data_IF_082373590133
#
_entry.id   IF_082373590133
#
_cell.length_a   1.000
_cell.length_b   1.000
_cell.length_c   1.000
_cell.angle_alpha   90.00
_cell.angle_beta   90.00
_cell.angle_gamma   90.00
#
_symmetry.space_group_name_H-M   'P 1'
#
loop_
_entity.id
_entity.type
_entity.pdbx_description
1 polymer ?
#
# COMPACT_ATOMS: atom_id res chain seq x y z
N UNK A 1 -20.92 2.78 -13.18
CA UNK A 1 -20.53 2.57 -12.17
C UNK A 1 -22.20 2.20 -10.89
N UNK A 2 -22.47 1.69 -10.05
CA UNK A 2 -23.73 1.53 -9.54
C UNK A 2 -23.61 3.12 -8.56
N UNK A 3 -24.52 3.05 -7.83
CA UNK A 3 -24.81 4.37 -7.31
C UNK A 3 -26.20 3.96 -6.36
N UNK A 4 -26.25 4.33 -5.15
CA UNK A 4 -27.55 3.89 -4.34
C UNK A 4 -28.18 4.81 -3.65
N UNK A 5 -27.51 6.18 -3.84
CA UNK A 5 -27.93 7.47 -3.04
C UNK A 5 -26.77 8.58 -3.66
N UNK A 6 -27.79 9.71 -3.31
CA UNK A 6 -27.03 10.84 -3.84
C UNK A 6 -25.31 11.28 -3.29
N UNK A 7 -25.62 10.89 -1.92
CA UNK A 7 -24.16 11.04 -1.37
C UNK A 7 -23.30 9.88 -1.90
N UNK A 8 -23.36 8.55 -2.40
CA UNK A 8 -22.35 7.99 -3.07
C UNK A 8 -22.06 8.60 -4.85
N UNK A 9 -23.22 9.62 -5.43
CA UNK A 9 -23.02 9.92 -6.37
C UNK A 9 -21.81 11.05 -5.88
N UNK A 10 -22.17 11.82 -5.38
CA UNK A 10 -21.04 12.95 -4.98
C UNK A 10 -20.20 12.68 -4.87
N UNK A 11 -19.85 11.66 -4.00
CA UNK A 11 -18.69 11.06 -3.75
C UNK A 11 -18.09 10.91 -4.81
N UNK A 12 -18.65 10.09 -5.63
CA UNK A 12 -17.74 9.52 -7.06
C UNK A 12 -17.43 11.02 -8.17
N UNK A 13 -18.66 11.36 -8.21
CA UNK A 13 -18.82 12.05 -9.39
C UNK A 13 -18.65 13.64 -9.20
N UNK A 14 -18.72 13.99 -8.24
CA UNK A 14 -18.29 15.33 -7.56
C UNK A 14 -20.22 15.88 -7.44
N UNK A 15 -20.24 16.74 -7.04
CA UNK A 15 -21.58 17.84 -6.91
C UNK A 15 -22.00 18.30 -7.87
N UNK A 16 -22.84 19.51 -7.80
CA UNK A 16 -23.52 20.65 -8.67
C UNK A 16 -22.56 21.17 -9.47
N UNK A 17 -23.13 21.37 -10.88
CA UNK A 17 -21.70 22.06 -11.58
C UNK A 17 -22.26 23.11 -11.77
N UNK A 18 -21.32 24.60 -11.86
CA UNK A 18 -21.94 25.81 -12.30
C UNK A 18 -22.45 25.94 -13.61
N UNK A 19 -23.61 27.02 -13.88
CA UNK A 19 -23.71 27.19 -14.64
C UNK A 19 -23.19 28.03 -15.80
N UNK A 20 -22.36 28.50 -15.02
CA UNK A 20 -21.21 29.99 -15.79
C UNK A 20 -19.98 28.70 -16.47
N UNK A 21 -19.44 27.48 -15.83
CA UNK A 21 -18.31 27.15 -16.14
C UNK A 21 -19.13 25.67 -16.89
N UNK A 22 -20.04 24.86 -16.91
CA UNK A 22 -20.52 23.97 -17.16
C UNK A 22 -21.85 24.04 -18.68
N UNK A 23 -22.40 25.40 -18.35
CA UNK A 23 -23.83 24.95 -19.50
C UNK A 23 -24.72 24.37 -19.12
N UNK A 24 -25.42 23.35 -20.17
CA UNK A 24 -25.91 22.41 -20.48
C UNK A 24 -25.61 21.48 -19.99
N UNK A 25 -24.33 21.28 -19.48
CA UNK A 25 -23.53 20.05 -18.81
C UNK A 25 -23.44 19.53 -17.72
N UNK A 26 -24.42 21.00 -17.05
CA UNK A 26 -24.89 20.31 -15.27
C UNK A 26 -25.94 20.00 -14.85
N UNK A 27 -26.68 19.86 -15.73
CA UNK A 27 -27.94 18.82 -15.38
C UNK A 27 -27.74 17.39 -14.50
N UNK A 28 -27.06 16.62 -14.67
CA UNK A 28 -26.66 15.05 -14.13
C UNK A 28 -26.91 14.79 -13.04
N UNK A 29 -26.17 16.25 -11.81
CA UNK A 29 -26.31 16.30 -10.89
C UNK A 29 -27.60 16.39 -9.96
N UNK A 30 -28.20 17.19 -10.69
CA UNK A 30 -29.91 17.42 -10.82
C UNK A 30 -30.49 16.29 -10.57
N UNK A 31 -30.75 15.47 -11.80
CA UNK A 31 -31.43 14.80 -12.62
C UNK A 31 -31.12 13.27 -11.36
N UNK A 32 -29.58 13.13 -11.02
CA UNK A 32 -29.34 11.77 -9.97
C UNK A 32 -30.22 12.52 -8.64
N UNK A 33 -30.13 13.36 -7.91
CA UNK A 33 -30.96 14.01 -7.14
C UNK A 33 -31.90 13.90 -7.21
N UNK A 34 -33.27 14.21 -7.97
CA UNK A 34 -34.17 14.27 -8.36
C UNK A 34 -34.76 12.86 -8.25
N UNK A 35 -33.99 11.80 -9.31
CA UNK A 35 -34.30 10.39 -9.27
C UNK A 35 -33.86 9.74 -7.61
N UNK A 36 -33.20 9.80 -6.57
CA UNK A 36 -33.34 9.82 -5.44
C UNK A 36 -34.55 9.90 -4.28
N UNK A 37 -34.88 11.32 -4.62
CA UNK A 37 -35.64 11.72 -3.84
C UNK A 37 -37.16 11.74 -4.25
N UNK A 38 -37.13 11.45 -5.68
CA UNK A 38 -38.35 10.62 -6.06
C UNK A 38 -38.87 9.16 -5.70
N UNK A 39 -37.67 8.24 -5.09
CA UNK A 39 -38.14 7.56 -4.74
C UNK A 39 -37.27 6.00 -5.35
N UNK A 40 -36.10 6.40 -6.32
CA UNK A 40 -35.41 5.64 -6.65
C UNK A 40 -34.28 5.01 -5.90
N UNK A 41 -34.33 3.94 -6.34
CA UNK A 41 -33.43 2.76 -4.92
C UNK A 41 -31.58 2.60 -5.85
N UNK A 42 -32.04 2.59 -6.90
CA UNK A 42 -30.30 2.03 -7.49
C UNK A 42 -30.54 3.19 -9.16
N UNK A 43 -29.10 3.40 -9.42
CA UNK A 43 -28.75 3.84 -11.14
C UNK A 43 -27.75 3.33 -11.07
N UNK A 44 -27.02 3.58 -12.17
CA UNK A 44 -25.72 3.07 -13.25
C UNK A 44 -25.84 4.31 -13.89
N UNK A 45 -24.46 5.16 -13.26
CA UNK A 45 -23.72 6.09 -13.85
C UNK A 45 -22.19 5.16 -15.04
N UNK A 46 -22.30 6.01 -15.82
CA UNK A 46 -20.79 5.70 -16.91
C UNK A 46 -20.73 7.13 -16.99
N UNK A 47 -19.69 7.32 -16.77
CA UNK A 47 -18.41 8.25 -17.26
C UNK A 47 -18.06 7.57 -18.52
N UNK A 48 -17.93 9.26 -19.37
CA UNK A 48 -17.10 9.11 -20.70
C UNK A 48 -16.40 10.03 -20.58
N UNK A 49 -15.23 9.50 -20.71
CA UNK A 49 -14.00 10.63 -20.74
C UNK A 49 -13.58 10.68 -22.03
N UNK A 50 -12.44 11.94 -22.69
CA UNK A 50 -12.38 11.82 -24.11
C UNK A 50 -10.77 10.94 -23.93
N UNK A 51 -10.30 10.26 -24.72
CA UNK A 51 -9.16 9.45 -25.61
C UNK A 51 -7.92 9.65 -24.63
N UNK A 52 -7.64 10.90 -24.84
CA UNK A 52 -6.36 12.00 -23.95
C UNK A 52 -6.37 12.25 -22.77
N UNK A 53 -7.77 11.28 -21.72
CA UNK A 53 -7.87 12.08 -20.68
C UNK A 53 -6.71 11.38 -19.81
N UNK A 54 -5.82 12.20 -19.07
CA UNK A 54 -4.92 11.88 -18.37
C UNK A 54 -5.30 11.65 -16.54
N UNK A 55 -4.73 10.71 -16.11
CA UNK A 55 -5.00 10.49 -14.92
C UNK A 55 -3.51 10.84 -13.92
N UNK A 56 -3.61 11.29 -13.13
CA UNK A 56 -2.63 11.84 -12.03
C UNK A 56 -1.68 11.06 -11.71
N UNK A 57 -0.34 10.75 -11.74
CA UNK A 57 0.42 9.31 -11.31
C UNK A 57 1.54 9.97 -10.25
N UNK A 58 2.17 9.21 -9.85
CA UNK A 58 3.45 9.47 -8.54
C UNK A 58 3.76 7.93 -8.53
N UNK A 59 5.45 8.34 -8.74
CA UNK A 59 6.39 7.00 -8.37
C UNK A 59 6.95 7.49 -7.26
N UNK A 60 7.43 6.54 -6.34
CA UNK A 60 8.74 5.95 -5.33
C UNK A 60 8.86 5.03 -4.92
N UNK A 61 9.78 5.03 -5.57
CA UNK A 61 11.31 3.61 -5.63
C UNK A 61 9.70 2.41 -6.43
N UNK A 62 9.75 2.06 -6.55
CA UNK A 62 8.97 0.67 -7.09
C UNK A 62 7.51 0.68 -7.01
N UNK A 63 7.02 1.58 -5.76
CA UNK A 63 5.98 1.78 -5.97
C UNK A 63 5.11 2.73 -7.14
N UNK A 64 4.34 2.38 -8.05
CA UNK A 64 3.87 3.37 -8.92
C UNK A 64 2.14 3.40 -8.30
N UNK A 65 1.52 4.36 -7.97
CA UNK A 65 0.54 5.07 -7.69
C UNK A 65 0.10 5.85 -9.00
N UNK A 66 -1.34 5.57 -9.38
CA UNK A 66 -2.00 6.17 -10.11
C UNK A 66 -3.84 6.47 -9.57
N UNK A 67 -4.55 8.03 -9.55
CA UNK A 67 -5.54 8.24 -9.10
C UNK A 67 -6.21 6.98 -9.99
N UNK A 68 -7.64 6.76 -8.87
CA UNK A 68 -8.51 5.48 -9.91
C UNK A 68 -9.04 6.37 -11.20
N UNK A 69 -9.47 7.57 -10.95
CA UNK A 69 -9.93 8.18 -12.36
C UNK A 69 -9.20 9.37 -13.08
N UNK A 70 -9.83 9.35 -14.38
CA UNK A 70 -8.78 10.79 -15.00
C UNK A 70 -9.43 11.78 -13.84
N UNK A 71 -8.64 13.00 -14.38
CA UNK A 71 -9.29 14.56 -13.59
C UNK A 71 -8.08 14.84 -12.82
N UNK A 72 -8.53 16.49 -12.82
CA UNK A 72 -7.66 17.02 -11.86
C UNK A 72 -8.15 17.15 -10.41
N UNK A 73 -9.19 15.80 -10.08
CA UNK A 73 -8.96 15.67 -8.26
C UNK A 73 -8.20 14.79 -8.03
N UNK A 74 -7.35 13.85 -9.15
CA UNK A 74 -6.16 13.04 -8.40
C UNK A 74 -4.95 13.88 -8.24
N UNK A 75 -4.53 15.16 -8.85
CA UNK A 75 -3.89 15.81 -8.06
C UNK A 75 -3.79 16.45 -6.81
N UNK A 76 -4.88 16.07 -5.96
CA UNK A 76 -5.12 16.51 -4.59
C UNK A 76 -4.93 15.32 -3.61
N UNK A 77 -4.74 14.19 -4.57
CA UNK A 77 -5.22 12.99 -3.51
C UNK A 77 -3.20 12.75 -2.69
N UNK A 78 -3.67 12.71 -1.61
CA UNK A 78 -2.43 12.68 -0.46
C UNK A 78 -1.91 11.24 -0.35
N UNK A 79 -1.01 10.67 -0.67
CA UNK A 79 -0.71 9.03 0.48
C UNK A 79 0.82 9.47 1.22
N UNK A 80 0.41 8.74 2.29
CA UNK A 80 1.61 8.88 3.36
C UNK A 80 1.88 7.27 3.75
N UNK A 81 2.75 6.86 3.54
CA UNK A 81 3.18 5.37 3.92
C UNK A 81 4.76 6.00 5.28
N UNK A 82 4.63 4.93 6.24
CA UNK A 82 4.86 4.78 7.31
C UNK A 82 5.51 2.76 7.65
N UNK A 83 6.53 3.40 7.63
CA UNK A 83 7.41 1.80 8.12
C UNK A 83 7.28 1.08 9.34
N UNK A 84 6.72 0.32 9.71
CA UNK A 84 6.31 0.34 11.59
C UNK A 84 7.07 -1.39 11.04
N UNK A 85 7.85 -1.80 12.71
CA UNK A 85 8.48 -2.85 13.21
C UNK A 85 7.26 -3.21 14.47
N UNK A 86 6.29 -3.74 14.44
CA UNK A 86 5.40 -4.28 15.76
C UNK A 86 5.90 -5.70 15.81
N UNK A 87 6.88 -6.71 14.87
CA UNK A 87 6.97 -8.44 15.69
C UNK A 87 8.56 -8.42 15.36
N UNK A 88 9.24 -8.89 16.35
CA UNK A 88 10.10 -9.05 16.97
C UNK A 88 10.53 -10.77 16.67
N UNK A 89 11.76 -11.07 16.35
CA UNK A 89 12.11 -12.18 16.87
C UNK A 89 13.71 -12.24 17.39
N UNK A 90 13.72 -13.10 18.58
CA UNK A 90 14.95 -12.65 19.16
C UNK A 90 15.92 -13.94 18.48
N UNK A 91 17.33 -13.83 18.34
CA UNK A 91 17.89 -14.58 17.44
C UNK A 91 18.82 -15.17 19.09
N UNK A 92 19.47 -16.48 19.35
CA UNK A 92 19.97 -17.47 20.64
C UNK A 92 21.36 -17.70 19.61
N UNK A 93 21.47 -18.02 18.59
CA UNK A 93 22.72 -18.61 18.16
C UNK A 93 22.88 -18.32 16.67
N UNK A 94 23.63 -18.52 15.90
CA UNK A 94 24.01 -18.73 14.99
C UNK A 94 24.43 -20.16 14.19
N UNK A 95 24.30 -20.62 12.84
CA UNK A 95 24.64 -21.67 12.30
C UNK A 95 25.36 -22.08 11.26
N UNK A 96 26.25 -21.80 10.47
CA UNK A 96 27.08 -21.60 9.23
C UNK A 96 26.59 -19.79 9.28
N UNK A 97 25.38 -19.64 7.98
CA UNK A 97 25.19 -18.39 7.21
C UNK A 97 24.13 -18.18 8.27
N UNK A 98 23.13 -19.29 8.61
CA UNK A 98 21.69 -18.85 9.07
C UNK A 98 21.92 -18.55 10.52
N UNK A 99 20.75 -18.57 10.94
CA UNK A 99 20.23 -17.63 12.20
C UNK A 99 19.60 -19.00 13.31
N UNK A 100 19.93 -19.54 14.45
CA UNK A 100 18.51 -19.57 15.52
C UNK A 100 17.95 -18.89 16.31
N UNK A 101 16.79 -18.65 16.20
CA UNK A 101 16.05 -17.87 16.83
C UNK A 101 15.54 -18.56 18.08
N UNK A 102 14.77 -17.49 18.60
CA UNK A 102 14.28 -18.56 20.00
C UNK A 102 12.58 -18.95 19.45
N UNK A 103 11.86 -18.42 18.74
CA UNK A 103 10.87 -18.68 17.91
C UNK A 103 10.55 -17.80 16.60
N UNK A 104 9.98 -17.96 16.00
CA UNK A 104 9.70 -17.78 14.30
C UNK A 104 7.98 -17.27 14.32
N UNK A 105 7.58 -17.03 15.17
CA UNK A 105 5.82 -17.09 15.40
C UNK A 105 5.78 -15.89 14.46
N UNK A 106 5.10 -15.99 13.11
CA UNK A 106 4.36 -15.18 12.77
C UNK A 106 5.32 -14.20 12.03
N UNK A 107 6.55 -14.76 11.29
CA UNK A 107 7.50 -15.04 10.22
C UNK A 107 7.11 -15.72 9.45
N UNK A 108 7.79 -15.11 7.89
CA UNK A 108 7.43 -15.85 6.81
C UNK A 108 8.60 -15.66 6.01
N UNK A 109 8.85 -16.82 5.25
CA UNK A 109 9.78 -16.65 4.07
C UNK A 109 9.37 -15.49 3.31
N UNK A 110 10.11 -14.76 2.28
CA UNK A 110 9.81 -13.40 1.93
C UNK A 110 9.82 -12.54 2.87
N UNK A 111 9.74 -12.51 3.88
CA UNK A 111 8.88 -11.33 5.06
C UNK A 111 10.20 -10.48 5.10
N UNK A 112 10.09 -9.26 5.00
CA UNK A 112 10.70 -7.88 4.75
C UNK A 112 11.33 -7.99 6.27
N UNK A 113 12.04 -7.64 7.22
CA UNK A 113 12.95 -7.27 7.80
C UNK A 113 14.02 -6.34 8.46
N UNK A 114 14.38 -6.02 9.12
CA UNK A 114 15.31 -4.82 10.12
C UNK A 114 16.19 -5.30 11.08
N UNK A 115 17.06 -5.38 11.22
CA UNK A 115 18.08 -6.22 11.74
C UNK A 115 19.58 -4.85 11.96
N UNK A 116 19.71 -4.00 13.22
CA UNK A 116 20.75 -3.44 13.53
C UNK A 116 20.59 -2.04 12.28
N UNK A 117 19.37 -1.58 11.88
CA UNK A 117 19.36 -0.48 10.91
C UNK A 117 19.57 -1.16 9.46
N UNK A 118 19.58 -2.12 8.92
CA UNK A 118 19.64 -2.54 8.03
C UNK A 118 18.42 -3.55 7.68
N UNK A 119 18.08 -3.72 6.05
CA UNK A 119 16.84 -4.30 5.95
C UNK A 119 17.58 -5.47 4.80
N UNK A 120 16.75 -6.74 5.08
CA UNK A 120 16.81 -7.59 3.84
C UNK A 120 15.51 -9.00 4.35
N UNK A 121 15.79 -9.96 3.23
CA UNK A 121 14.19 -10.92 2.98
C UNK A 121 14.91 -12.29 3.94
N UNK A 122 14.12 -12.59 4.30
CA UNK A 122 13.94 -14.22 4.64
C UNK A 122 13.78 -14.79 3.27
N UNK A 123 15.30 -15.93 3.70
CA UNK A 123 15.15 -16.46 2.48
C UNK A 123 14.56 -17.95 2.70
N UNK A 124 14.88 -18.53 3.84
CA UNK A 124 14.12 -19.73 4.37
C UNK A 124 14.18 -19.47 5.96
N UNK A 125 13.01 -20.31 5.81
CA UNK A 125 12.91 -21.13 7.80
C UNK A 125 12.60 -22.25 8.02
N UNK A 126 13.29 -23.28 8.55
CA UNK A 126 13.21 -24.52 9.08
C UNK A 126 13.51 -24.69 10.44
N UNK A 127 12.22 -24.95 11.03
CA UNK A 127 11.77 -25.02 12.30
C UNK A 127 12.44 -23.78 13.20
N UNK A 128 13.29 -23.50 13.83
CA UNK A 128 13.67 -22.29 14.56
C UNK A 128 15.22 -21.56 13.66
N UNK A 129 15.62 -22.19 12.67
CA UNK A 129 16.59 -21.48 11.86
C UNK A 129 16.33 -21.06 10.66
N UNK A 130 16.69 -19.59 10.89
CA UNK A 130 16.41 -18.60 9.58
C UNK A 130 17.60 -18.11 8.85
N UNK A 131 17.35 -18.49 7.84
CA UNK A 131 18.40 -17.91 6.76
C UNK A 131 17.52 -15.95 6.18
N UNK A 132 18.80 -15.37 5.30
CA UNK A 132 18.43 -14.24 5.39
C UNK A 132 19.05 -13.89 3.66
N UNK A 133 18.79 -13.79 2.54
CA UNK A 133 18.98 -13.13 0.92
C UNK A 133 20.19 -12.83 1.37
N UNK A 134 20.57 -12.05 1.65
CA UNK A 134 21.80 -11.36 1.73
C UNK A 134 22.41 -11.39 3.30
N UNK A 135 23.83 -10.99 3.20
CA UNK A 135 24.60 -10.80 4.06
C UNK A 135 24.17 -9.54 5.15
N UNK A 136 23.63 -9.27 6.35
CA UNK A 136 24.16 -8.30 6.94
C UNK A 136 25.37 -7.65 6.98
N UNK A 137 26.05 -6.30 7.04
CA UNK A 137 26.99 -5.73 7.16
C UNK A 137 27.79 -6.08 8.91
N UNK A 138 26.60 -5.64 9.42
CA UNK A 138 26.70 -6.03 11.12
C UNK A 138 26.79 -7.30 11.48
N UNK A 139 27.39 -8.34 10.97
CA UNK A 139 27.08 -9.62 11.06
C UNK A 139 27.75 -10.32 12.34
N UNK A 140 26.87 -10.13 13.08
CA UNK A 140 27.82 -10.75 14.66
C UNK A 140 28.48 -11.90 14.19
N UNK A 141 29.31 -11.94 14.82
CA UNK A 141 30.58 -13.78 14.87
C UNK A 141 30.16 -13.81 16.24
N UNK A 142 30.37 -13.42 17.36
CA UNK A 142 30.19 -13.95 18.45
C UNK A 142 29.20 -14.42 19.05
N UNK A 143 28.66 -15.49 19.40
CA UNK A 143 27.95 -16.31 20.19
C UNK A 143 27.05 -15.43 21.20
N UNK A 144 27.72 -14.94 21.71
CA UNK A 144 27.34 -14.19 23.12
C UNK A 144 26.72 -12.70 22.85
N UNK A 145 27.16 -12.12 21.74
CA UNK A 145 26.45 -11.33 20.97
C UNK A 145 25.08 -11.52 20.46
N UNK A 146 25.34 -12.80 19.62
CA UNK A 146 24.01 -12.62 19.12
C UNK A 146 22.92 -12.81 19.91
N UNK A 147 22.96 -13.83 21.06
CA UNK A 147 21.79 -14.15 22.01
C UNK A 147 20.76 -12.45 22.52
N UNK A 148 21.37 -11.74 22.19
CA UNK A 148 20.91 -10.48 22.63
C UNK A 148 20.24 -9.30 21.78
N UNK A 149 20.41 -10.17 20.68
CA UNK A 149 20.16 -9.27 18.78
C UNK A 149 18.88 -9.90 18.90
N UNK A 150 18.35 -8.81 18.08
CA UNK A 150 16.19 -8.61 17.33
C UNK A 150 16.06 -8.87 15.98
N UNK A 151 15.38 -9.23 15.62
CA UNK A 151 15.20 -9.06 14.06
C UNK A 151 13.63 -8.78 13.85
N UNK A 152 13.85 -7.56 13.31
CA UNK A 152 12.01 -7.17 13.33
C UNK A 152 11.17 -7.60 12.39
N UNK A 153 9.73 -7.43 12.08
CA UNK A 153 8.79 -7.64 11.07
C UNK A 153 8.55 -6.42 10.34
N UNK A 154 8.87 -5.93 8.76
CA UNK A 154 8.91 -4.60 8.86
C UNK A 154 7.51 -4.95 8.02
N UNK A 155 6.52 -3.77 8.12
CA UNK A 155 5.58 -3.41 7.64
C UNK A 155 5.30 -2.33 7.14
N UNK A 156 4.47 -2.15 6.75
CA UNK A 156 3.78 -0.63 6.28
C UNK A 156 2.35 0.11 6.11
N UNK A 157 2.01 0.87 7.21
CA UNK A 157 0.94 1.50 7.08
C UNK A 157 0.73 2.43 6.00
N UNK A 158 -0.06 2.80 5.23
CA UNK A 158 -0.50 3.44 4.12
C UNK A 158 -1.97 4.34 4.33
N UNK A 159 -1.96 5.70 4.35
CA UNK A 159 -3.16 5.97 4.39
C UNK A 159 -3.05 6.89 3.00
N UNK A 160 -4.21 6.84 2.04
CA UNK A 160 -4.65 7.65 1.50
C UNK A 160 -5.95 8.61 1.43
N UNK A 161 -5.73 9.41 1.02
CA UNK A 161 -6.60 11.01 1.66
C UNK A 161 -6.96 12.02 0.41
N UNK A 162 -8.09 12.17 0.01
CA UNK A 162 -8.89 12.92 -0.84
C UNK A 162 -9.97 13.82 0.05
N UNK A 163 -9.95 14.91 -0.27
CA UNK A 163 -10.84 15.81 0.88
C UNK A 163 -10.92 15.46 2.17
N UNK A 164 -12.23 14.97 2.89
CA UNK A 164 -12.75 14.51 4.24
C UNK A 164 -12.27 12.71 3.99
N UNK A 165 -12.35 12.00 2.96
CA UNK A 165 -12.25 10.54 2.69
C UNK A 165 -10.83 10.24 3.51
N UNK A 166 -10.11 8.77 3.91
CA UNK A 166 -9.34 8.82 4.24
C UNK A 166 -9.27 7.03 3.79
N UNK A 167 -8.50 6.40 3.19
CA UNK A 167 -8.70 5.11 3.52
C UNK A 167 -7.42 4.60 4.14
N UNK A 168 -7.54 4.26 5.31
CA UNK A 168 -5.87 3.56 5.90
C UNK A 168 -5.81 2.03 5.90
N UNK A 169 -4.56 1.39 5.66
CA UNK A 169 -4.45 0.36 5.44
C UNK A 169 -3.33 -0.22 6.70
N UNK A 170 -3.34 -0.64 7.21
CA UNK A 170 -2.02 -1.29 7.93
C UNK A 170 -1.43 -2.08 8.38
N UNK A 171 -0.64 -2.67 8.71
CA UNK A 171 0.60 -3.64 8.56
C UNK A 171 0.38 -4.77 7.12
N UNK A 172 0.89 -3.84 6.10
CA UNK A 172 0.94 -4.31 4.74
C UNK A 172 2.02 -5.07 5.22
N UNK A 173 2.31 -5.70 4.29
CA UNK A 173 3.63 -6.51 3.86
C UNK A 173 3.96 -6.33 2.42
N UNK A 174 5.42 -6.34 2.14
CA UNK A 174 6.04 -6.18 1.07
C UNK A 174 6.11 -8.18 0.61
N UNK A 175 6.07 -9.05 0.80
CA UNK A 175 5.90 -10.07 0.62
C UNK A 175 5.06 -10.53 -0.26
N UNK A 176 5.06 -10.52 -1.45
CA UNK A 176 3.58 -11.11 -2.52
C UNK A 176 2.99 -12.74 -1.94
N UNK A 177 3.46 -13.28 -1.35
CA UNK A 177 2.42 -14.50 -1.13
C UNK A 177 1.80 -14.29 0.80
N UNK A 178 1.92 -13.01 1.08
CA UNK A 178 1.51 -12.51 2.64
C UNK A 178 -0.39 -12.45 2.20
N UNK A 179 -1.05 -12.40 2.36
CA UNK A 179 -2.63 -12.33 2.61
C UNK A 179 -2.48 -11.00 2.55
N UNK A 180 -1.45 -9.92 3.45
CA UNK A 180 -1.44 -8.33 3.45
C UNK A 180 -0.49 -7.77 2.64
N UNK A 181 -0.32 -8.35 1.21
CA UNK A 181 0.61 -8.04 0.22
C UNK A 181 0.06 -6.50 0.24
N UNK A 182 1.14 -5.39 -0.42
CA UNK A 182 0.82 -3.64 -0.18
C UNK A 182 -0.04 -4.22 -1.77
N UNK A 183 0.54 -4.50 -2.59
CA UNK A 183 -0.23 -4.05 -4.11
C UNK A 183 -1.40 -4.67 -3.72
N UNK A 184 -2.00 -5.95 -3.31
CA UNK A 184 -3.03 -6.91 -3.07
C UNK A 184 -4.18 -5.90 -2.40
N UNK A 185 -3.62 -5.30 -1.27
CA UNK A 185 -4.78 -4.52 -0.13
C UNK A 185 -5.16 -3.40 -0.91
N UNK A 186 -4.21 -2.26 -1.62
CA UNK A 186 -4.51 -1.06 -2.72
C UNK A 186 -5.49 -1.41 -3.49
N UNK A 187 -5.38 -2.54 -4.12
CA UNK A 187 -6.77 -2.61 -5.42
C UNK A 187 -7.80 -2.59 -4.96
N UNK A 188 -8.13 -2.51 -3.85
CA UNK A 188 -8.80 -2.51 -2.92
C UNK A 188 -10.24 -0.75 -3.14
N UNK A 189 -9.15 0.03 -3.15
CA UNK A 189 -8.52 1.56 -3.16
C UNK A 189 -9.83 2.47 -4.04
N UNK A 190 -10.50 2.27 -3.86
CA UNK A 190 -11.62 3.23 -4.41
C UNK A 190 -10.79 5.09 -5.07
N UNK A 191 -10.00 5.44 -3.97
CA UNK A 191 -9.17 6.30 -4.46
C UNK A 191 -7.67 6.47 -5.79
N UNK A 192 -7.22 5.27 -5.51
CA UNK A 192 -6.02 5.01 -6.24
C UNK A 192 -6.14 3.77 -6.46
N UNK A 193 -4.89 3.64 -7.54
CA UNK A 193 -4.33 2.30 -8.57
C UNK A 193 -2.91 2.07 -8.31
N UNK A 194 -2.49 1.09 -7.71
CA UNK A 194 -1.21 0.67 -7.13
C UNK A 194 -0.75 -0.34 -7.73
N UNK A 195 0.55 -0.02 -8.10
CA UNK A 195 1.95 -0.91 -8.86
C UNK A 195 2.54 -0.92 -8.23
N UNK A 196 3.09 -2.24 -8.07
CA UNK A 196 4.23 -2.41 -7.03
C UNK A 196 4.83 -3.58 -8.19
N UNK A 197 6.33 -3.15 -8.47
CA UNK A 197 7.03 -3.39 -10.00
C UNK A 197 8.25 -4.12 -8.60
N UNK A 198 8.30 -5.47 -8.38
CA UNK A 198 9.09 -6.08 -7.74
C UNK A 198 10.59 -5.52 -8.47
N UNK A 199 11.76 -5.01 -7.89
CA UNK A 199 12.89 -5.48 -8.27
C UNK A 199 13.83 -6.21 -7.76
N UNK A 200 13.89 -7.24 -8.54
CA UNK A 200 15.00 -8.50 -8.41
C UNK A 200 16.02 -7.86 -8.02
N UNK A 201 16.67 -7.28 -7.93
CA UNK A 201 18.15 -6.46 -7.28
C UNK A 201 17.89 -5.80 -6.38
N UNK A 202 16.81 -5.63 -5.13
CA UNK A 202 17.07 -5.09 -3.77
C UNK A 202 17.65 -5.58 -3.18
N UNK A 203 18.80 -4.64 -2.79
CA UNK A 203 19.63 -4.99 -1.55
C UNK A 203 19.05 -4.53 -0.25
N UNK A 204 17.94 -3.13 -0.34
CA UNK A 204 16.94 -2.76 0.64
C UNK A 204 15.76 -3.01 -0.21
N UNK A 205 14.89 -3.42 0.62
CA UNK A 205 13.45 -4.00 -0.21
C UNK A 205 12.11 -2.57 0.35
N UNK A 206 12.76 -2.01 1.41
CA UNK A 206 12.23 -0.68 1.55
C UNK A 206 12.29 0.51 1.43
N UNK A 207 13.79 0.77 0.54
CA UNK A 207 14.20 1.90 0.10
C UNK A 207 13.96 1.85 -1.50
N UNK A 208 13.61 0.93 -1.53
CA UNK A 208 13.38 0.13 -3.52
C UNK A 208 12.23 0.59 -3.62
N UNK A 209 11.19 0.31 -2.31
CA UNK A 209 9.33 0.31 -2.72
C UNK A 209 9.49 2.26 -2.10
N UNK A 210 9.42 2.44 -0.85
CA UNK A 210 9.53 3.76 -0.51
C UNK A 210 10.33 4.69 -0.98
N UNK A 211 11.70 4.31 -1.68
CA UNK A 211 12.48 5.73 -2.30
C UNK A 211 13.30 5.96 -0.94
N UNK A 212 14.10 6.00 -1.19
CA UNK A 212 15.50 6.85 -0.55
C UNK A 212 14.51 8.15 0.31
N UNK A 213 14.21 8.48 1.31
CA UNK A 213 13.62 9.09 2.28
C UNK A 213 14.05 11.02 1.68
#
# INVERSE_FOLDING_TARGET
>A
QLVTNFKSFTKQYGGFLSEFTHGEYRYLANAVEQFFINGGTRCFISRVCPPDAVVAKAKKGSLSVEAANPGKWGNRVQISLSTVTRKKMQLIAKSGEAFIAKSVDGFKEGDTVEFEGEYNRIASIYDRTVSFEGKFKNNPVDESVIAKKVVYLVTVDVSVRYNDEVENYSELSFNMSSPYYIGAKLATSELVKVDVTPDKNMGNPVEAILGKG
#
